data_IF_939579612007
#
_entry.id   IF_939579612007
#
_cell.length_a   1.000
_cell.length_b   1.000
_cell.length_c   1.000
_cell.angle_alpha   90.00
_cell.angle_beta   90.00
_cell.angle_gamma   90.00
#
_symmetry.space_group_name_H-M   'P 1'
#
loop_
_entity.id
_entity.type
_entity.pdbx_description
1 polymer ?
#
# COMPACT_ATOMS: atom_id res chain seq x y z
N UNK A 1 8.40 -5.91 -8.21
CA UNK A 1 8.46 -5.55 -6.68
C UNK A 1 9.96 -5.73 -6.50
N UNK A 2 10.49 -5.06 -5.28
CA UNK A 2 11.69 -5.41 -4.56
C UNK A 2 11.05 -5.36 -3.29
N UNK A 3 11.85 -6.85 -3.00
CA UNK A 3 11.05 -7.19 -1.32
C UNK A 3 10.29 -8.67 -1.57
N UNK A 4 10.30 -8.99 -0.70
CA UNK A 4 9.12 -9.96 -0.26
C UNK A 4 8.18 -10.03 -0.31
N UNK A 5 6.90 -10.64 -0.88
CA UNK A 5 5.41 -10.55 -1.19
C UNK A 5 4.84 -11.74 -0.67
N UNK A 6 3.73 -11.15 0.42
CA UNK A 6 2.97 -12.45 1.20
C UNK A 6 1.51 -12.60 0.58
N UNK A 7 0.80 -13.34 0.69
CA UNK A 7 -0.40 -13.56 0.34
C UNK A 7 -1.16 -14.55 1.05
N UNK A 8 -1.92 -14.04 2.63
CA UNK A 8 -2.48 -14.37 3.74
C UNK A 8 -3.35 -15.38 3.71
N UNK A 9 -4.27 -15.91 4.77
CA UNK A 9 -5.47 -16.48 4.70
C UNK A 9 -6.33 -16.01 3.48
N UNK A 10 -7.02 -16.55 2.80
CA UNK A 10 -8.60 -16.33 1.91
C UNK A 10 -8.04 -15.34 0.97
N UNK A 11 -6.81 -15.06 1.02
CA UNK A 11 -6.21 -13.73 -0.21
C UNK A 11 -6.32 -14.77 -1.51
N UNK A 12 -6.45 -13.52 -2.66
CA UNK A 12 -6.47 -13.56 -4.20
C UNK A 12 -5.37 -12.64 -4.56
N UNK A 13 -4.25 -13.59 -5.09
CA UNK A 13 -3.10 -13.18 -6.38
C UNK A 13 -3.83 -13.28 -7.56
N UNK A 14 -3.38 -12.33 -8.40
CA UNK A 14 -3.36 -11.96 -9.95
C UNK A 14 -1.84 -11.92 -10.33
N UNK A 15 -1.34 -13.05 -10.40
CA UNK A 15 0.52 -12.60 -10.77
C UNK A 15 0.34 -12.99 -12.41
N UNK A 16 0.12 -11.75 -13.20
CA UNK A 16 -0.07 -11.38 -14.25
C UNK A 16 1.79 -11.32 -15.10
N UNK A 17 1.75 -11.62 -16.41
CA UNK A 17 2.68 -11.66 -16.90
C UNK A 17 2.95 -10.19 -17.38
N UNK A 18 4.00 -9.26 -17.96
CA UNK A 18 5.44 -9.88 -17.34
C UNK A 18 5.92 -9.04 -16.36
N UNK A 19 5.34 -9.24 -14.88
CA UNK A 19 5.64 -8.54 -13.41
C UNK A 19 6.55 -9.64 -13.06
N UNK A 20 7.29 -8.80 -12.04
CA UNK A 20 8.46 -9.44 -11.36
C UNK A 20 8.66 -9.35 -9.78
N UNK A 21 8.89 -10.28 -9.42
CA UNK A 21 9.05 -10.20 -7.71
C UNK A 21 10.51 -10.47 -7.65
N UNK A 22 11.23 -9.83 -7.04
CA UNK A 22 12.80 -10.07 -6.57
C UNK A 22 12.86 -10.13 -5.83
N UNK A 23 12.51 -10.96 -4.96
CA UNK A 23 12.26 -11.03 -3.77
C UNK A 23 11.66 -12.86 -3.13
N UNK A 24 11.04 -13.20 -2.21
CA UNK A 24 10.45 -14.68 -1.97
C UNK A 24 8.74 -14.50 -1.97
N UNK A 25 7.97 -15.45 -2.75
CA UNK A 25 6.80 -15.45 -2.44
C UNK A 25 6.43 -16.13 -1.95
N UNK A 26 5.99 -15.82 -0.48
CA UNK A 26 4.64 -16.73 0.61
C UNK A 26 3.44 -16.56 -0.06
N UNK A 27 2.90 -17.67 0.10
CA UNK A 27 1.52 -17.80 -0.27
C UNK A 27 1.09 -18.92 1.10
N UNK A 28 -0.20 -18.39 1.82
CA UNK A 28 -0.80 -18.81 2.61
C UNK A 28 -1.32 -20.53 2.45
N UNK A 29 -1.31 -21.39 2.76
CA UNK A 29 -2.14 -22.44 2.91
C UNK A 29 -3.82 -22.62 3.07
N UNK A 30 -4.07 -21.85 3.09
CA UNK A 30 -5.32 -21.47 3.10
C UNK A 30 -6.11 -20.45 1.87
N UNK A 31 -5.24 -19.72 1.32
CA UNK A 31 -4.90 -19.10 0.16
C UNK A 31 -6.76 -19.39 -0.38
N UNK A 32 -7.09 -18.31 -0.92
CA UNK A 32 -8.71 -18.68 -1.58
C UNK A 32 -8.46 -18.92 -3.21
N UNK A 33 -7.58 -18.00 -3.90
CA UNK A 33 -7.52 -18.51 -5.53
C UNK A 33 -6.29 -17.60 -5.89
N UNK A 34 -5.73 -18.64 -7.03
CA UNK A 34 -4.73 -17.66 -7.64
C UNK A 34 -5.72 -17.71 -9.12
N UNK A 35 -5.54 -16.17 -9.56
CA UNK A 35 -6.38 -15.89 -10.69
C UNK A 35 -5.50 -16.42 -12.28
N UNK A 36 -4.42 -15.48 -12.26
CA UNK A 36 -2.99 -16.10 -13.37
C UNK A 36 -2.07 -16.43 -11.95
N UNK A 37 -0.88 -17.11 -13.17
CA UNK A 37 0.43 -17.35 -12.45
C UNK A 37 1.53 -17.26 -13.89
N UNK A 38 1.63 -15.95 -14.16
CA UNK A 38 2.41 -16.01 -15.59
C UNK A 38 3.64 -14.46 -15.12
N UNK A 39 3.16 -14.04 -13.86
CA UNK A 39 4.49 -13.35 -13.37
C UNK A 39 6.01 -14.30 -13.03
N UNK A 40 7.17 -13.68 -13.00
CA UNK A 40 8.40 -14.31 -12.83
C UNK A 40 8.63 -13.83 -11.46
N UNK A 41 8.73 -14.93 -10.44
CA UNK A 41 10.06 -14.79 -9.19
C UNK A 41 11.37 -14.79 -9.41
N UNK A 42 12.16 -14.23 -8.85
CA UNK A 42 13.56 -14.43 -9.03
C UNK A 42 13.91 -14.82 -7.93
N UNK A 43 13.31 -14.99 -6.85
CA UNK A 43 13.35 -15.37 -5.03
C UNK A 43 12.34 -16.88 -5.13
N UNK A 44 12.78 -17.66 -4.30
CA UNK A 44 11.82 -18.70 -3.55
C UNK A 44 10.31 -18.52 -3.61
N UNK A 45 9.86 -19.24 -4.25
CA UNK A 45 8.00 -19.78 -3.97
C UNK A 45 7.55 -20.67 -2.65
N UNK A 46 7.31 -19.87 -1.58
CA UNK A 46 6.48 -21.23 -0.51
C UNK A 46 4.96 -21.06 -0.26
N UNK A 47 4.58 -22.03 -0.93
CA UNK A 47 3.09 -22.78 -1.46
C UNK A 47 2.63 -23.93 -0.71
N UNK A 48 3.67 -24.20 0.15
CA UNK A 48 3.11 -25.85 1.18
C UNK A 48 3.42 -25.41 2.48
N UNK A 49 2.40 -25.30 3.40
CA UNK A 49 2.31 -25.28 4.72
C UNK A 49 2.78 -23.85 5.42
N UNK A 50 2.78 -22.79 4.48
CA UNK A 50 2.81 -21.48 5.34
C UNK A 50 1.60 -21.17 5.81
N UNK A 51 2.10 -20.78 6.84
CA UNK A 51 0.60 -20.08 8.01
C UNK A 51 1.40 -18.98 7.98
N UNK A 52 0.69 -17.74 7.43
CA UNK A 52 0.73 -16.23 7.58
C UNK A 52 -0.10 -15.52 8.69
N UNK A 53 -0.96 -16.18 9.08
CA UNK A 53 -1.74 -15.86 10.13
C UNK A 53 -1.49 -14.79 11.26
N UNK A 54 -0.45 -15.11 11.69
CA UNK A 54 0.45 -14.63 12.69
C UNK A 54 1.04 -13.09 11.87
N UNK A 55 1.55 -12.92 10.68
CA UNK A 55 2.06 -12.15 9.84
C UNK A 55 1.10 -11.11 9.55
N UNK A 56 -0.03 -12.05 9.31
CA UNK A 56 -1.36 -10.61 8.81
C UNK A 56 -1.63 -10.33 10.06
N UNK A 57 -1.71 -10.86 11.34
CA UNK A 57 -2.27 -10.51 12.85
C UNK A 57 -1.21 -8.89 12.82
N UNK A 58 0.06 -9.55 12.87
CA UNK A 58 1.13 -8.12 13.32
C UNK A 58 1.01 -6.67 12.38
N UNK A 59 0.46 -7.37 11.13
CA UNK A 59 0.31 -6.23 10.32
C UNK A 59 -1.01 -5.31 10.25
N UNK A 60 -2.25 -6.32 11.07
CA UNK A 60 -3.40 -5.67 11.23
C UNK A 60 -2.85 -4.71 12.79
N UNK A 61 -2.49 -5.11 13.54
CA UNK A 61 -1.88 -4.53 14.65
C UNK A 61 -0.98 -3.41 14.33
N UNK A 62 -0.60 -3.50 13.31
CA UNK A 62 0.69 -2.11 13.50
C UNK A 62 -0.27 -1.20 12.78
N UNK A 63 -1.28 -1.47 11.54
CA UNK A 63 -1.43 -0.56 11.10
C UNK A 63 -3.36 0.18 12.02
N UNK A 64 -3.42 -0.71 13.16
CA UNK A 64 -4.45 -0.71 14.43
C UNK A 64 -3.75 0.50 15.26
N UNK A 65 -2.65 0.22 15.46
CA UNK A 65 -1.66 1.52 16.03
C UNK A 65 -1.41 2.61 15.57
N UNK A 66 -1.22 2.45 14.37
CA UNK A 66 -0.74 3.53 13.44
C UNK A 66 -1.92 4.51 13.05
N UNK A 67 -3.15 4.15 13.35
CA UNK A 67 -4.26 4.69 12.99
C UNK A 67 -4.86 5.70 14.19
N UNK A 68 -4.36 4.77 15.38
CA UNK A 68 -5.36 5.45 16.31
C UNK A 68 -4.47 6.73 17.04
N UNK A 69 -3.02 6.87 16.12
CA UNK A 69 -2.18 8.23 16.83
C UNK A 69 -3.13 9.09 16.57
N UNK A 70 -2.38 10.24 17.51
CA UNK A 70 -3.15 11.71 17.46
C UNK A 70 -2.68 12.13 15.95
N UNK A 71 -3.74 12.98 15.00
CA UNK A 71 -3.57 13.53 13.80
C UNK A 71 -3.00 14.54 13.70
N UNK A 72 -2.18 14.81 13.06
CA UNK A 72 -1.27 16.13 12.86
C UNK A 72 -1.72 16.71 11.85
N UNK A 73 -2.40 16.46 10.52
CA UNK A 73 -2.89 16.80 9.45
C UNK A 73 -4.08 15.93 9.02
N UNK A 74 -4.97 17.07 8.47
CA UNK A 74 -6.28 16.15 7.73
C UNK A 74 -6.84 16.68 6.36
N UNK A 75 -6.85 16.06 5.29
CA UNK A 75 -6.70 16.09 3.75
C UNK A 75 -8.70 15.48 4.08
N UNK A 76 -9.54 16.25 2.91
CA UNK A 76 -10.75 16.22 2.22
C UNK A 76 -10.22 15.09 1.16
N UNK A 77 -10.83 14.40 0.42
CA UNK A 77 -10.62 13.96 -0.68
C UNK A 77 -9.55 14.60 -1.95
N UNK A 78 -8.52 14.25 -1.99
CA UNK A 78 -7.34 14.30 -3.27
C UNK A 78 -7.93 13.60 -4.60
N UNK A 79 -7.61 14.88 -5.13
CA UNK A 79 -8.03 14.01 -6.60
C UNK A 79 -7.13 14.80 -7.87
N UNK A 80 -6.34 16.28 -7.08
CA UNK A 80 -5.82 16.86 -7.57
C UNK A 80 -3.82 16.47 -6.91
N UNK A 81 -2.44 16.77 -7.69
CA UNK A 81 -1.50 17.15 -6.98
C UNK A 81 -1.32 17.69 -5.80
N UNK A 82 -0.83 17.44 -4.74
CA UNK A 82 -0.69 17.91 -3.19
C UNK A 82 1.02 17.89 -2.87
N UNK A 83 1.11 18.99 -2.22
CA UNK A 83 2.07 18.89 -1.86
C UNK A 83 1.80 18.38 -0.10
N UNK A 84 2.33 17.95 0.50
CA UNK A 84 2.33 17.85 2.20
C UNK A 84 3.63 18.39 3.08
N UNK A 85 3.71 19.40 3.54
CA UNK A 85 4.81 18.99 4.32
C UNK A 85 4.52 18.85 5.73
N UNK A 86 5.45 18.30 5.91
CA UNK A 86 6.02 17.36 7.22
C UNK A 86 6.13 18.81 8.35
N UNK A 87 5.64 18.71 10.41
CA UNK A 87 6.06 18.97 10.94
C UNK A 87 7.12 18.63 11.82
N UNK A 88 8.02 17.70 11.17
CA UNK A 88 9.22 16.96 11.71
C UNK A 88 8.46 16.07 12.09
N UNK A 89 9.63 15.00 12.60
CA UNK A 89 9.20 13.99 13.55
C UNK A 89 7.95 12.90 12.87
N UNK A 90 7.34 12.46 13.36
CA UNK A 90 5.89 11.57 13.59
C UNK A 90 4.91 12.63 12.77
N UNK A 91 4.41 12.54 11.22
CA UNK A 91 3.22 13.38 10.32
C UNK A 91 2.36 11.78 10.55
N UNK A 92 1.00 12.46 10.94
CA UNK A 92 0.11 11.71 11.11
C UNK A 92 -1.02 11.85 10.32
N UNK A 93 -1.07 11.56 9.03
CA UNK A 93 -2.21 12.59 8.24
C UNK A 93 -3.42 11.52 7.55
N UNK A 94 -4.42 12.00 7.98
CA UNK A 94 -5.81 11.44 8.15
C UNK A 94 -6.45 11.98 6.38
N UNK A 95 -6.94 11.18 5.16
CA UNK A 95 -6.89 11.42 4.18
C UNK A 95 -8.18 10.79 3.89
N UNK A 96 -9.15 11.87 3.91
CA UNK A 96 -10.82 11.19 3.33
C UNK A 96 -10.37 10.37 1.85
N UNK A 97 -9.97 10.47 1.37
CA UNK A 97 -9.71 9.30 -0.25
C UNK A 97 -8.40 10.22 -1.25
N UNK A 98 -8.06 9.06 -1.88
CA UNK A 98 -7.02 9.37 -3.12
C UNK A 98 -8.08 9.16 -3.96
N UNK A 99 -8.35 9.59 -5.72
CA UNK A 99 -8.91 9.08 -6.67
C UNK A 99 -8.01 10.15 -7.74
N UNK A 100 -6.83 9.81 -8.04
CA UNK A 100 -5.77 9.92 -9.07
C UNK A 100 -6.53 8.94 -10.68
N UNK A 101 -7.57 8.59 -10.83
CA UNK A 101 -8.73 8.17 -12.03
C UNK A 101 -7.98 8.50 -13.30
N UNK A 102 -8.27 10.15 -12.76
CA UNK A 102 -8.08 10.71 -14.24
C UNK A 102 -6.79 11.41 -14.45
N UNK A 103 -5.48 10.53 -13.55
CA UNK A 103 -4.10 10.81 -13.96
C UNK A 103 -3.18 10.41 -15.36
N UNK A 104 -2.69 11.01 -16.02
CA UNK A 104 -1.94 10.59 -17.31
C UNK A 104 -1.02 11.42 -18.01
N UNK A 105 -0.27 10.75 -19.02
CA UNK A 105 1.10 10.86 -19.33
C UNK A 105 0.92 12.65 -19.05
N UNK A 106 0.00 13.23 -19.87
CA UNK A 106 0.31 14.99 -20.38
C UNK A 106 -0.63 15.46 -18.71
N UNK A 107 -1.09 14.99 -17.52
CA UNK A 107 -1.61 15.49 -16.63
C UNK A 107 -1.04 14.52 -14.94
N UNK A 108 0.02 14.09 -15.00
CA UNK A 108 0.49 13.41 -14.16
C UNK A 108 0.22 13.73 -12.48
N UNK A 109 -0.78 13.06 -11.62
CA UNK A 109 -1.05 13.26 -10.44
C UNK A 109 -0.14 12.60 -9.49
N UNK A 110 -0.25 13.30 -8.17
CA UNK A 110 1.11 13.26 -7.18
C UNK A 110 0.90 13.69 -5.92
N UNK A 111 0.65 12.86 -4.71
CA UNK A 111 1.17 13.20 -3.43
C UNK A 111 2.62 13.61 -3.17
N UNK A 112 3.16 14.22 -2.70
CA UNK A 112 4.36 14.67 -2.52
C UNK A 112 4.58 15.04 -1.07
N UNK A 113 5.36 14.63 -0.09
CA UNK A 113 5.32 14.30 1.01
C UNK A 113 7.13 14.70 1.29
N UNK A 114 6.96 15.75 1.79
CA UNK A 114 7.88 17.01 2.16
C UNK A 114 8.35 16.75 3.55
N UNK A 115 9.50 16.35 3.74
CA UNK A 115 9.94 16.16 5.35
C UNK A 115 11.49 15.77 5.28
N UNK A 116 12.36 16.00 6.41
CA UNK A 116 13.40 15.68 6.55
C UNK A 116 13.70 14.12 6.45
N UNK A 117 15.53 14.36 6.90
CA UNK A 117 15.50 12.07 6.67
C UNK A 117 14.92 11.48 7.56
N UNK A 118 14.72 12.15 8.91
CA UNK A 118 14.47 11.63 9.92
C UNK A 118 13.00 11.47 10.23
N UNK A 119 11.53 12.28 9.39
CA UNK A 119 10.49 11.90 9.25
C UNK A 119 10.16 10.53 8.96
N UNK A 120 8.78 10.64 9.73
CA UNK A 120 7.87 9.67 9.35
C UNK A 120 6.50 9.91 8.78
N UNK A 121 6.43 9.15 7.76
CA UNK A 121 4.55 9.44 7.52
C UNK A 121 3.92 8.53 7.88
N UNK A 122 2.80 8.80 8.38
CA UNK A 122 1.61 7.51 8.39
C UNK A 122 0.31 9.00 7.84
N UNK A 123 0.14 7.61 6.76
CA UNK A 123 -0.60 8.03 5.56
C UNK A 123 -2.32 7.25 6.18
N UNK A 124 -3.69 7.73 6.74
CA UNK A 124 -4.64 7.12 7.17
C UNK A 124 -5.66 7.60 5.96
N UNK A 125 -5.88 6.56 5.42
CA UNK A 125 -7.32 6.71 4.24
C UNK A 125 -7.94 5.85 4.60
N UNK A 126 -9.00 6.70 5.01
CA UNK A 126 -10.37 6.55 5.39
C UNK A 126 -11.44 6.24 4.19
N UNK A 127 -11.52 6.68 2.65
CA UNK A 127 -12.27 5.85 1.75
C UNK A 127 -11.43 6.40 0.73
N UNK A 128 -11.87 6.43 -0.62
CA UNK A 128 -11.63 5.80 -2.01
C UNK A 128 -10.07 5.79 -2.44
N UNK A 129 -9.38 4.94 -2.36
CA UNK A 129 -7.96 4.72 -3.13
C UNK A 129 -7.92 4.31 -4.11
N UNK A 130 -7.34 5.08 -5.15
CA UNK A 130 -7.66 4.61 -6.71
C UNK A 130 -6.23 5.57 -7.08
N UNK A 131 -4.86 4.99 -7.49
CA UNK A 131 -3.68 5.53 -8.16
C UNK A 131 -3.90 5.08 -9.81
N UNK A 132 -4.46 6.22 -10.45
CA UNK A 132 -4.39 6.09 -12.04
C UNK A 132 -3.17 5.37 -12.97
N UNK A 133 -3.17 5.53 -14.07
CA UNK A 133 -1.78 5.59 -14.60
C UNK A 133 -1.11 7.00 -14.43
N UNK A 134 0.51 7.03 -14.58
CA UNK A 134 1.41 8.08 -14.18
C UNK A 134 1.10 8.59 -13.36
N UNK A 135 0.02 7.89 -11.85
CA UNK A 135 -0.20 8.77 -10.59
C UNK A 135 1.06 7.95 -9.78
N UNK A 136 1.25 8.74 -8.51
CA UNK A 136 2.10 8.48 -7.47
C UNK A 136 1.56 9.35 -6.11
N UNK A 137 2.65 8.58 -5.28
CA UNK A 137 2.78 8.85 -4.22
C UNK A 137 4.05 8.40 -3.33
N UNK A 138 4.86 9.33 -3.10
CA UNK A 138 6.35 10.20 -3.21
C UNK A 138 6.67 10.97 -2.00
N UNK A 139 7.91 10.54 -1.68
CA UNK A 139 8.72 11.99 -0.67
C UNK A 139 9.47 12.66 -1.38
N UNK A 140 9.93 13.78 -0.98
CA UNK A 140 10.77 14.28 -1.70
C UNK A 140 12.09 13.77 -1.18
N UNK A 141 13.49 14.41 -1.73
CA UNK A 141 14.75 13.75 -2.09
C UNK A 141 15.01 13.11 -0.72
N UNK A 142 14.64 13.91 0.80
CA UNK A 142 15.12 13.56 2.04
C UNK A 142 13.85 12.42 2.58
N UNK A 143 12.98 12.20 2.72
CA UNK A 143 11.90 11.37 2.98
C UNK A 143 12.25 9.44 1.86
N UNK A 144 12.82 9.10 3.16
CA UNK A 144 12.84 7.48 3.16
C UNK A 144 12.06 6.70 2.67
N UNK A 145 11.44 6.28 1.77
CA UNK A 145 10.28 5.01 1.54
C UNK A 145 9.54 4.37 2.88
N UNK A 146 10.99 3.97 3.50
CA UNK A 146 11.03 2.77 4.36
C UNK A 146 10.24 3.66 5.91
N UNK A 147 10.08 4.91 5.35
CA UNK A 147 9.70 5.74 6.74
C UNK A 147 8.48 6.47 6.42
N UNK A 148 7.71 5.41 4.86
CA UNK A 148 6.49 5.89 4.77
C UNK A 148 5.43 4.78 4.82
N UNK A 149 4.60 4.72 5.64
CA UNK A 149 3.20 3.97 5.96
C UNK A 149 1.88 4.34 5.52
N UNK A 150 1.38 3.38 4.65
CA UNK A 150 -0.04 3.60 4.29
C UNK A 150 -0.77 2.85 4.42
N UNK A 151 -1.89 3.47 5.35
CA UNK A 151 -2.91 2.85 5.89
C UNK A 151 -3.99 3.19 5.13
N UNK A 152 -4.78 1.80 4.17
CA UNK A 152 -5.52 1.74 3.71
C UNK A 152 -7.23 1.60 4.45
N UNK A 153 -8.00 2.29 5.17
CA UNK A 153 -9.48 1.63 5.83
C UNK A 153 -10.46 1.12 5.65
N UNK A 154 -11.23 0.72 6.05
CA UNK A 154 -12.86 -0.09 5.43
C UNK A 154 -12.98 0.93 4.49
N UNK A 155 -13.81 0.78 3.70
CA UNK A 155 -14.73 0.90 2.39
C UNK A 155 -13.54 1.04 0.65
N UNK A 156 -12.88 0.87 0.95
CA UNK A 156 -11.74 0.69 -0.81
C UNK A 156 -12.54 -0.71 -1.13
N UNK A 157 -13.25 -0.29 -2.49
CA UNK A 157 -13.14 -1.13 -3.53
C UNK A 157 -11.59 -1.52 -3.90
N UNK A 158 -11.03 -3.06 -4.10
CA UNK A 158 -9.63 -3.63 -3.69
C UNK A 158 -8.82 -2.40 -4.28
N UNK A 159 -7.91 -2.07 -3.71
CA UNK A 159 -6.76 -1.05 -4.30
C UNK A 159 -5.83 -1.51 -5.36
N UNK A 160 -6.46 -0.76 -6.63
CA UNK A 160 -5.97 -1.21 -7.91
C UNK A 160 -4.49 -0.58 -7.98
N UNK A 161 -3.51 -1.09 -7.26
CA UNK A 161 -2.39 -0.47 -7.52
C UNK A 161 -1.54 -0.86 -9.04
N UNK A 162 -1.65 0.13 -9.73
CA UNK A 162 -0.82 -0.09 -11.68
C UNK A 162 0.69 -0.34 -11.41
N UNK A 163 1.23 -0.71 -12.07
CA UNK A 163 2.50 -1.22 -12.22
C UNK A 163 3.86 -0.90 -12.39
N UNK A 164 3.23 0.39 -12.67
CA UNK A 164 4.43 1.49 -13.10
C UNK A 164 4.45 2.86 -11.64
N UNK A 165 4.44 2.43 -10.38
CA UNK A 165 4.65 3.21 -9.35
C UNK A 165 6.50 3.17 -8.35
N UNK A 166 7.12 3.99 -9.17
CA UNK A 166 8.53 4.16 -8.94
C UNK A 166 8.36 4.99 -7.37
N UNK A 167 8.46 3.85 -6.17
CA UNK A 167 8.51 4.44 -4.59
C UNK A 167 7.65 3.02 -4.01
N UNK A 168 8.11 2.36 -3.43
CA UNK A 168 7.29 1.32 -2.49
C UNK A 168 7.29 1.37 -1.00
N UNK A 169 6.79 2.28 -0.63
CA UNK A 169 6.75 2.59 1.11
C UNK A 169 5.62 1.52 1.22
N UNK A 170 5.63 0.93 2.73
CA UNK A 170 5.22 0.17 3.11
C UNK A 170 2.95 0.21 3.03
N UNK A 171 2.78 -0.55 2.55
CA UNK A 171 1.38 -0.50 2.11
C UNK A 171 0.68 -1.59 3.01
N UNK A 172 -0.15 -1.37 3.92
CA UNK A 172 -1.44 -1.98 4.76
C UNK A 172 -2.67 -1.85 4.07
N UNK A 173 -3.00 -2.89 3.52
CA UNK A 173 -4.80 -2.54 3.12
C UNK A 173 -5.52 -3.35 3.92
N UNK A 174 -6.24 -2.82 4.78
CA UNK A 174 -7.15 -3.40 5.35
C UNK A 174 -8.61 -4.59 4.62
N UNK A 175 -8.60 -3.98 3.86
CA UNK A 175 -9.48 -4.72 3.16
C UNK A 175 -9.31 -6.31 2.19
N UNK A 176 -8.42 -6.95 2.52
CA UNK A 176 -8.17 -8.41 1.64
C UNK A 176 -8.55 -8.70 2.87
N UNK A 177 -9.15 -9.20 4.43
CA UNK A 177 -8.91 -10.12 4.93
C UNK A 177 -10.70 -10.00 5.69
N UNK A 178 -11.83 -8.48 5.64
CA UNK A 178 -12.93 -9.21 6.25
C UNK A 178 -13.73 -9.54 5.07
N UNK A 179 -13.85 -9.57 3.78
CA UNK A 179 -14.99 -10.06 3.00
C UNK A 179 -15.46 -11.47 2.56
N UNK A 180 -14.91 -12.28 4.08
CA UNK A 180 -15.75 -13.84 4.17
C UNK A 180 -16.14 -13.84 5.40
N UNK A 181 -16.36 -12.93 6.45
CA UNK A 181 -17.12 -13.37 7.16
C UNK A 181 -18.81 -13.30 7.56
N UNK A 182 -19.23 -13.58 6.27
CA UNK A 182 -21.01 -13.49 5.81
C UNK A 182 -20.56 -14.62 5.29
#
# INVERSE_FOLDING_TARGET
VYGDVGVGPYGTIDFQGPSVIEGDLYLDSTLAKILTDEGTEIGTRYDEGQDLSAAVEDALTAAEINASRDTTQVFDKIITSVSNYGNGGMNVINIEGIDYKKSSVATPLALTLIGGSEDLFVLNVGGKFVLGPNSSIRGSDLVDPSRVLINIQEGNTPAQFAANHCWPPLIIVRNILRKMQG
#
